data_IF_855278850482
#
_entry.id   IF_855278850482
#
_cell.length_a   1.000
_cell.length_b   1.000
_cell.length_c   1.000
_cell.angle_alpha   90.00
_cell.angle_beta   90.00
_cell.angle_gamma   90.00
#
_symmetry.space_group_name_H-M   'P 1'
#
loop_
_entity.id
_entity.type
_entity.pdbx_description
1 polymer ?
#
# COMPACT_ATOMS: atom_id res chain seq x y z
N UNK A 1 -37.33 34.94 -4.58
CA UNK A 1 -35.70 34.49 -4.21
C UNK A 1 -35.87 33.09 -3.21
N UNK A 2 -36.34 31.72 -4.02
CA UNK A 2 -35.82 30.54 -3.14
C UNK A 2 -35.24 29.50 -4.03
N UNK A 3 -35.45 29.93 -5.18
CA UNK A 3 -34.87 29.35 -6.01
C UNK A 3 -33.42 29.32 -6.91
N UNK A 4 -32.24 30.59 -6.19
CA UNK A 4 -31.32 30.59 -6.61
C UNK A 4 -30.17 30.00 -5.52
N UNK A 5 -30.82 29.85 -4.56
CA UNK A 5 -29.79 29.53 -3.56
C UNK A 5 -29.47 27.88 -3.45
N UNK A 6 -30.08 26.94 -4.29
CA UNK A 6 -30.50 25.21 -4.53
C UNK A 6 -29.45 25.40 -5.10
N UNK A 7 -28.75 26.24 -6.21
CA UNK A 7 -28.06 25.84 -7.47
C UNK A 7 -26.27 25.92 -6.73
N UNK A 8 -26.60 27.04 -5.72
CA UNK A 8 -25.04 27.53 -5.46
C UNK A 8 -24.76 26.49 -4.72
N UNK A 9 -25.27 25.85 -3.61
CA UNK A 9 -24.78 24.32 -2.91
C UNK A 9 -24.41 23.50 -3.51
N UNK A 10 -25.43 23.19 -4.80
CA UNK A 10 -24.38 21.90 -5.39
C UNK A 10 -23.43 21.74 -6.29
N UNK A 11 -22.94 23.10 -6.59
CA UNK A 11 -21.95 23.58 -7.46
C UNK A 11 -21.08 23.66 -6.28
N UNK A 12 -20.49 23.81 -5.22
CA UNK A 12 -19.56 24.10 -4.77
C UNK A 12 -19.44 22.87 -3.66
N UNK A 13 -20.48 21.93 -3.95
CA UNK A 13 -20.44 20.47 -3.22
C UNK A 13 -19.99 19.93 -4.64
N UNK A 14 -20.24 19.94 -5.39
CA UNK A 14 -19.05 19.42 -6.95
C UNK A 14 -17.65 19.85 -6.76
N UNK A 15 -16.98 21.10 -6.27
CA UNK A 15 -15.90 21.24 -6.78
C UNK A 15 -15.19 20.78 -5.36
N UNK A 16 -16.01 20.60 -4.34
CA UNK A 16 -15.21 19.94 -2.74
C UNK A 16 -14.91 18.63 -3.28
N UNK A 17 -15.84 17.77 -3.41
CA UNK A 17 -15.12 16.50 -4.48
C UNK A 17 -14.53 16.23 -5.55
N UNK A 18 -14.24 17.18 -5.93
CA UNK A 18 -13.23 17.27 -7.13
C UNK A 18 -11.73 17.92 -6.37
N UNK A 19 -12.16 18.73 -5.37
CA UNK A 19 -10.60 19.05 -4.69
C UNK A 19 -10.18 17.61 -3.63
N UNK A 20 -10.62 17.05 -3.30
CA UNK A 20 -10.76 16.06 -2.57
C UNK A 20 -10.44 14.51 -3.40
N UNK A 21 -10.79 14.37 -4.61
CA UNK A 21 -10.42 13.84 -5.44
C UNK A 21 -8.45 14.43 -5.98
N UNK A 22 -8.00 15.06 -5.84
CA UNK A 22 -7.09 16.25 -6.42
C UNK A 22 -5.64 15.44 -5.37
N UNK A 23 -5.85 15.10 -3.90
CA UNK A 23 -4.42 14.81 -3.14
C UNK A 23 -3.65 13.87 -3.71
N UNK A 24 -4.75 12.43 -3.47
CA UNK A 24 -3.77 11.05 -4.10
C UNK A 24 -3.35 11.07 -5.05
N UNK A 25 -3.94 11.98 -6.20
CA UNK A 25 -3.61 12.17 -7.62
C UNK A 25 -2.17 13.12 -8.03
N UNK A 26 -2.49 13.97 -7.29
CA UNK A 26 -1.16 15.02 -6.89
C UNK A 26 0.45 14.42 -6.52
N UNK A 27 -0.20 13.35 -5.96
CA UNK A 27 1.49 12.68 -5.03
C UNK A 27 1.42 11.47 -6.15
N UNK A 28 0.25 11.00 -6.95
CA UNK A 28 0.77 9.64 -7.49
C UNK A 28 1.46 9.82 -8.88
N UNK A 29 1.26 10.86 -9.95
CA UNK A 29 1.75 10.96 -10.94
C UNK A 29 2.87 10.66 -11.06
N UNK A 30 3.40 10.01 -11.97
CA UNK A 30 4.66 9.34 -12.53
C UNK A 30 5.34 10.40 -13.68
N UNK A 31 6.68 10.34 -13.39
CA UNK A 31 7.60 11.33 -14.20
C UNK A 31 6.83 11.61 -15.82
N UNK A 32 6.51 12.38 -16.04
CA UNK A 32 7.02 13.21 -17.67
C UNK A 32 6.85 15.00 -17.28
N UNK A 33 8.51 15.33 -16.77
CA UNK A 33 8.80 16.62 -16.24
C UNK A 33 8.55 16.98 -16.89
N UNK A 34 7.80 17.63 -18.29
CA UNK A 34 7.71 18.47 -19.60
C UNK A 34 6.18 19.56 -19.29
N UNK A 35 5.54 19.31 -18.13
CA UNK A 35 4.16 19.73 -17.30
C UNK A 35 4.62 20.43 -16.15
N UNK A 36 4.14 21.34 -15.89
CA UNK A 36 3.85 22.03 -14.62
C UNK A 36 4.23 21.41 -12.99
N UNK A 37 4.87 21.47 -12.19
CA UNK A 37 5.24 21.27 -11.21
C UNK A 37 3.91 20.79 -10.45
N UNK A 38 3.90 19.63 -9.29
CA UNK A 38 2.56 19.39 -8.73
C UNK A 38 2.80 20.33 -7.78
N UNK A 39 1.17 20.42 -7.53
CA UNK A 39 1.23 21.87 -6.82
C UNK A 39 1.89 22.05 -5.36
N UNK A 40 2.28 23.34 -5.42
CA UNK A 40 3.28 23.19 -3.90
C UNK A 40 2.51 23.17 -2.54
N UNK A 41 2.88 21.90 -2.11
CA UNK A 41 1.73 22.16 -0.62
C UNK A 41 2.54 22.94 0.27
N UNK A 42 2.10 23.67 0.96
CA UNK A 42 2.54 24.53 1.60
C UNK A 42 3.67 23.72 3.20
N UNK A 43 4.91 23.69 2.66
CA UNK A 43 5.60 23.30 3.59
C UNK A 43 5.71 22.63 5.02
N UNK A 44 5.04 23.85 6.00
CA UNK A 44 4.65 23.52 7.48
C UNK A 44 4.15 23.05 7.38
N UNK A 45 3.79 22.16 7.25
CA UNK A 45 2.85 20.16 7.77
C UNK A 45 3.30 19.33 7.55
N UNK A 46 4.18 18.61 6.00
CA UNK A 46 4.39 17.72 5.73
C UNK A 46 5.93 17.77 5.84
N UNK A 47 6.58 16.30 6.80
CA UNK A 47 7.61 15.96 7.06
C UNK A 47 8.26 15.50 5.34
N UNK A 48 8.11 15.76 4.80
CA UNK A 48 7.95 15.12 3.55
C UNK A 48 9.98 14.15 3.40
N UNK A 49 9.94 13.58 4.26
CA UNK A 49 11.21 12.87 4.24
C UNK A 49 11.25 11.95 3.51
N UNK A 50 11.73 12.22 1.88
CA UNK A 50 11.71 11.42 0.54
C UNK A 50 13.03 10.26 0.59
N UNK A 51 12.97 8.98 0.78
CA UNK A 51 13.66 8.14 1.05
C UNK A 51 13.72 7.28 -1.05
N UNK A 52 14.97 6.88 -1.35
CA UNK A 52 15.02 6.28 -2.62
C UNK A 52 14.93 4.20 -2.42
N UNK A 53 14.56 3.67 -2.75
CA UNK A 53 14.83 2.45 -3.09
C UNK A 53 14.48 2.26 -4.69
N UNK A 54 15.07 1.37 -4.87
CA UNK A 54 15.94 1.47 -6.41
C UNK A 54 14.65 1.44 -7.80
N UNK A 55 13.45 1.06 -7.05
CA UNK A 55 12.06 1.23 -8.06
C UNK A 55 10.88 2.28 -7.49
N UNK A 56 11.34 2.24 -5.75
CA UNK A 56 10.09 3.59 -5.49
C UNK A 56 10.51 4.25 -4.96
N UNK A 57 9.57 5.88 -4.72
CA UNK A 57 10.57 6.26 -3.77
C UNK A 57 9.01 6.56 -2.68
N UNK A 58 9.67 6.52 -1.29
CA UNK A 58 8.79 6.77 -0.58
C UNK A 58 8.50 8.65 0.02
N UNK A 59 7.36 8.56 -0.02
CA UNK A 59 7.11 9.85 1.03
C UNK A 59 6.29 9.49 2.24
N UNK A 60 6.65 10.03 3.87
CA UNK A 60 5.58 10.21 4.70
C UNK A 60 5.02 11.41 4.93
N UNK A 61 3.85 11.05 5.47
CA UNK A 61 2.83 12.55 5.60
C UNK A 61 2.31 11.72 7.23
N UNK A 62 2.38 12.91 8.28
CA UNK A 62 1.90 12.81 9.51
C UNK A 62 1.60 14.02 10.04
N UNK A 63 0.88 15.17 8.48
CA UNK A 63 -0.28 15.72 8.95
C UNK A 63 -1.46 14.93 8.67
N UNK A 64 -2.16 15.22 10.13
CA UNK A 64 -3.70 14.21 10.64
C UNK A 64 -4.50 14.69 9.62
N UNK A 65 -4.56 16.16 9.40
CA UNK A 65 -6.02 16.30 8.51
C UNK A 65 -5.74 15.52 7.25
N UNK A 66 -4.45 15.97 6.63
CA UNK A 66 -3.94 15.29 5.44
C UNK A 66 -4.39 14.06 5.41
N UNK A 67 -3.57 13.10 5.97
CA UNK A 67 -3.94 11.86 6.21
C UNK A 67 -5.31 11.29 6.27
N UNK A 68 -6.26 12.28 7.32
CA UNK A 68 -8.08 11.29 7.01
C UNK A 68 -8.13 12.01 6.08
N UNK A 69 -8.52 12.62 5.12
CA UNK A 69 -8.68 12.87 3.74
C UNK A 69 -8.14 11.88 2.43
N UNK A 70 -7.53 11.29 2.72
CA UNK A 70 -6.56 10.05 2.21
C UNK A 70 -7.46 8.92 2.17
N UNK A 71 -7.88 8.68 3.56
CA UNK A 71 -8.78 7.30 4.00
C UNK A 71 -10.32 7.16 2.85
N UNK A 72 -10.57 6.12 2.80
CA UNK A 72 -12.11 5.78 1.74
C UNK A 72 -12.39 5.33 2.18
N UNK A 73 -13.68 5.53 2.83
CA UNK A 73 -14.81 4.53 3.36
C UNK A 73 -15.35 3.52 2.54
N UNK A 74 -15.15 2.26 2.71
CA UNK A 74 -15.93 1.16 1.93
C UNK A 74 -17.06 1.01 2.68
N UNK A 75 -18.19 1.30 1.66
CA UNK A 75 -19.59 1.15 2.30
C UNK A 75 -19.92 -0.16 3.08
N UNK A 76 -20.75 -0.11 4.24
CA UNK A 76 -21.29 -1.02 4.77
C UNK A 76 -22.44 -2.09 3.84
N UNK A 77 -21.75 -3.02 3.03
CA UNK A 77 -22.73 -3.87 2.76
C UNK A 77 -22.08 -4.33 1.09
N UNK A 78 -20.89 -4.01 0.87
CA UNK A 78 -19.97 -4.29 -0.19
C UNK A 78 -20.18 -5.81 0.02
N UNK A 79 -20.15 -6.53 -1.14
CA UNK A 79 -19.94 -8.15 -0.80
C UNK A 79 -18.06 -8.69 -0.56
N UNK A 80 -17.54 -7.91 -1.26
CA UNK A 80 -16.19 -8.00 -1.40
C UNK A 80 -15.39 -7.88 -0.18
N UNK A 81 -15.32 -8.90 0.72
CA UNK A 81 -14.79 -9.10 2.15
C UNK A 81 -14.31 -11.01 1.64
N UNK A 82 -12.93 -11.00 3.53
CA UNK A 82 -13.23 -12.52 3.51
C UNK A 82 -13.98 -12.49 4.76
N UNK A 83 -14.39 -13.72 4.85
CA UNK A 83 -15.48 -14.21 6.12
C UNK A 83 -14.71 -14.52 7.23
N UNK A 84 -14.57 -13.82 8.49
CA UNK A 84 -13.69 -14.17 9.21
C UNK A 84 -14.53 -15.00 10.43
N UNK A 85 -15.36 -15.14 10.21
CA UNK A 85 -15.73 -15.83 11.21
C UNK A 85 -15.84 -17.48 10.89
N UNK A 86 -14.93 -17.78 10.32
CA UNK A 86 -15.52 -19.52 9.83
C UNK A 86 -14.24 -19.88 10.66
N UNK A 87 -15.01 -20.07 12.03
CA UNK A 87 -13.95 -20.43 12.74
C UNK A 87 -12.62 -21.71 12.52
N UNK A 88 -13.05 -23.09 11.81
CA UNK A 88 -12.92 -24.17 11.80
C UNK A 88 -12.22 -24.52 10.30
N UNK A 89 -11.92 -23.11 10.04
CA UNK A 89 -11.02 -23.15 8.50
C UNK A 89 -9.77 -23.22 8.31
N UNK A 90 -9.32 -24.56 7.78
CA UNK A 90 -7.75 -25.21 7.38
C UNK A 90 -7.37 -24.44 5.77
N UNK A 91 -8.71 -24.15 5.18
CA UNK A 91 -8.21 -24.37 3.76
C UNK A 91 -8.07 -22.52 3.79
N UNK A 92 -6.62 -22.53 2.27
CA UNK A 92 -6.39 -20.96 1.74
C UNK A 92 -7.47 -20.23 2.04
N UNK A 93 -8.71 -20.12 1.22
CA UNK A 93 -9.55 -19.57 0.64
C UNK A 93 -10.45 -18.99 2.39
N UNK A 94 -10.19 -18.93 3.67
CA UNK A 94 -10.95 -18.24 4.77
C UNK A 94 -9.99 -17.46 4.88
N UNK A 95 -8.39 -17.55 4.76
CA UNK A 95 -7.27 -16.23 5.23
C UNK A 95 -6.85 -15.54 3.88
N UNK A 96 -7.41 -16.09 2.54
CA UNK A 96 -7.33 -15.06 1.62
C UNK A 96 -8.29 -15.02 0.12
N UNK A 97 -8.32 -14.07 -0.70
CA UNK A 97 -9.25 -13.85 -1.90
C UNK A 97 -8.73 -13.26 -2.54
N UNK A 98 -8.44 -14.27 -4.07
CA UNK A 98 -8.25 -13.62 -4.79
C UNK A 98 -8.98 -12.32 -5.38
N UNK A 99 -8.26 -11.46 -6.35
CA UNK A 99 -8.96 -10.40 -6.69
C UNK A 99 -8.58 -10.04 -8.44
N UNK A 100 -9.26 -9.97 -9.03
CA UNK A 100 -8.95 -9.24 -10.54
C UNK A 100 -9.12 -7.88 -10.43
N UNK A 101 -8.30 -7.57 -10.81
CA UNK A 101 -7.86 -5.99 -11.45
C UNK A 101 -8.33 -5.57 -13.07
N UNK A 102 -9.19 -4.70 -13.50
CA UNK A 102 -9.22 -4.04 -14.20
C UNK A 102 -8.40 -3.51 -15.11
N UNK A 103 -7.24 -3.00 -14.64
CA UNK A 103 -5.93 -2.43 -14.79
C UNK A 103 -5.12 -3.11 -14.57
N UNK A 104 -4.00 -2.68 -15.32
CA UNK A 104 -2.37 -3.11 -15.20
C UNK A 104 -1.72 -2.17 -14.00
N UNK A 105 -1.25 -3.25 -13.25
CA UNK A 105 -0.61 -2.65 -12.27
C UNK A 105 1.10 -3.10 -12.51
N UNK A 106 1.42 -1.92 -12.39
CA UNK A 106 3.18 -1.94 -12.71
C UNK A 106 3.86 -2.31 -11.22
N UNK A 107 4.17 -3.24 -11.28
CA UNK A 107 5.16 -3.87 -9.79
C UNK A 107 6.94 -4.58 -10.28
N UNK A 108 7.42 -3.55 -9.97
CA UNK A 108 9.10 -4.51 -10.15
C UNK A 108 8.94 -4.62 -11.64
N UNK A 109 8.60 -4.04 -12.83
CA UNK A 109 8.41 -4.33 -14.03
C UNK A 109 7.75 -5.72 -14.64
N UNK A 110 6.89 -5.74 -14.01
CA UNK A 110 5.85 -6.75 -14.20
C UNK A 110 4.15 -5.90 -14.05
N UNK A 111 3.63 -6.45 -15.06
CA UNK A 111 2.37 -6.31 -14.99
C UNK A 111 1.32 -6.91 -14.37
N UNK A 112 0.92 -6.61 -12.88
CA UNK A 112 -0.08 -7.11 -12.19
C UNK A 112 -1.45 -7.10 -12.77
N UNK A 113 -1.94 -8.21 -13.12
CA UNK A 113 -3.99 -7.88 -13.08
C UNK A 113 -4.56 -8.96 -12.30
N UNK A 114 -3.44 -9.85 -11.40
CA UNK A 114 -4.53 -10.67 -10.15
C UNK A 114 -3.54 -10.16 -9.42
N UNK A 115 -4.17 -10.48 -7.85
CA UNK A 115 -3.55 -10.06 -6.38
C UNK A 115 -4.47 -10.92 -5.56
N UNK A 116 -3.80 -11.35 -4.52
CA UNK A 116 -4.85 -12.29 -3.42
C UNK A 116 -4.42 -11.12 -1.98
N UNK A 117 -5.56 -10.82 -2.11
CA UNK A 117 -6.01 -10.31 0.07
C UNK A 117 -6.09 -11.06 0.94
N UNK A 118 -5.00 -10.89 1.64
CA UNK A 118 -4.66 -12.04 3.11
C UNK A 118 -5.13 -11.24 4.44
N UNK A 119 -5.45 -11.85 5.02
CA UNK A 119 -6.32 -11.50 6.28
C UNK A 119 -5.07 -11.18 7.35
N UNK A 120 -3.77 -11.30 6.65
CA UNK A 120 -2.77 -10.93 7.57
C UNK A 120 -2.22 -9.60 7.45
N UNK A 121 -2.86 -8.84 7.06
CA UNK A 121 -2.51 -7.15 6.27
C UNK A 121 -1.60 -7.29 5.69
N UNK A 122 -1.61 -7.86 4.16
CA UNK A 122 -0.98 -7.95 3.41
C UNK A 122 -2.00 -8.10 1.60
N UNK A 123 -1.22 -7.81 0.68
CA UNK A 123 -1.38 -8.23 -0.80
C UNK A 123 -0.48 -9.12 -0.63
N UNK A 124 -0.92 -10.87 -1.42
CA UNK A 124 0.44 -11.29 -1.98
C UNK A 124 0.02 -10.81 -3.69
N UNK A 125 1.52 -11.04 -4.27
CA UNK A 125 1.54 -10.68 -6.03
C UNK A 125 1.37 -11.73 -6.89
N UNK A 126 1.63 -12.95 -5.86
CA UNK A 126 1.41 -14.30 -6.53
C UNK A 126 0.19 -15.40 -6.06
N UNK A 127 -0.36 -15.37 -7.19
CA UNK A 127 -1.37 -16.52 -6.92
C UNK A 127 -1.14 -18.01 -6.25
N UNK A 128 0.04 -18.53 -6.08
CA UNK A 128 0.94 -19.45 -5.77
C UNK A 128 1.22 -19.19 -4.19
N UNK A 129 -0.12 -19.65 -2.91
CA UNK A 129 -0.03 -19.62 -1.84
C UNK A 129 1.25 -20.37 -1.12
N UNK A 130 1.55 -21.42 -1.81
CA UNK A 130 2.63 -21.90 -1.35
C UNK A 130 4.04 -21.11 -1.18
N UNK A 131 3.86 -20.16 -1.94
CA UNK A 131 5.21 -19.26 -2.04
C UNK A 131 5.07 -17.66 -1.99
N UNK A 132 4.46 -17.16 -0.75
CA UNK A 132 4.03 -16.19 -0.04
C UNK A 132 5.18 -15.18 0.32
N UNK A 133 5.63 -14.90 -1.00
CA UNK A 133 7.81 -14.25 -0.83
C UNK A 133 7.72 -13.03 -1.15
N UNK A 134 6.52 -12.80 -2.51
CA UNK A 134 6.34 -11.60 -2.53
C UNK A 134 4.98 -10.21 -2.42
N UNK A 135 5.08 -9.57 -1.66
CA UNK A 135 3.89 -9.06 -1.22
C UNK A 135 3.95 -7.63 -1.20
N UNK A 136 2.94 -6.77 -0.82
CA UNK A 136 2.16 -5.38 -0.37
C UNK A 136 2.11 -5.82 0.94
N UNK A 137 2.85 -4.92 1.39
CA UNK A 137 2.68 -4.87 3.11
C UNK A 137 2.09 -3.33 4.31
N UNK A 138 1.13 -2.85 4.10
CA UNK A 138 0.55 -1.76 4.37
C UNK A 138 1.23 -2.08 6.28
N UNK A 139 0.65 -3.66 6.87
CA UNK A 139 1.68 -4.07 8.08
C UNK A 139 1.33 -5.25 8.10
N UNK A 140 2.23 -6.16 7.93
CA UNK A 140 2.21 -8.07 7.89
C UNK A 140 2.55 -8.06 9.49
N UNK A 141 1.43 -9.05 9.70
CA UNK A 141 2.12 -10.05 11.24
C UNK A 141 1.29 -11.03 10.85
N UNK A 142 2.14 -12.19 11.55
CA UNK A 142 1.74 -13.60 11.65
C UNK A 142 0.57 -13.15 12.93
N UNK A 143 -0.92 -14.08 12.08
CA UNK A 143 -2.10 -14.65 13.02
C UNK A 143 -2.56 -12.80 13.73
N UNK A 144 -3.13 -12.45 12.99
CA UNK A 144 -3.92 -11.21 13.59
C UNK A 144 -5.34 -12.04 13.92
N UNK A 145 -5.43 -11.75 15.21
CA UNK A 145 -6.61 -11.90 16.07
C UNK A 145 -7.97 -11.15 15.62
N UNK A 146 -9.30 -11.58 15.34
CA UNK A 146 -10.57 -11.02 14.78
C UNK A 146 -11.78 -11.60 15.68
N UNK A 147 -12.50 -10.28 15.43
CA UNK A 147 -13.62 -10.67 16.70
C UNK A 147 -14.91 -10.12 15.59
N UNK A 148 -16.18 -9.87 16.08
CA UNK A 148 -17.39 -10.11 15.59
C UNK A 148 -17.48 -8.77 14.75
N UNK A 149 -16.59 -7.53 15.27
CA UNK A 149 -16.20 -5.99 14.21
C UNK A 149 -15.02 -6.02 13.43
N UNK A 150 -14.40 -7.23 13.27
CA UNK A 150 -13.17 -7.37 12.75
C UNK A 150 -13.46 -7.59 11.31
N UNK A 151 -12.95 -6.99 10.29
CA UNK A 151 -13.35 -7.27 8.73
C UNK A 151 -12.13 -6.52 7.56
N UNK A 152 -12.20 -7.76 6.69
CA UNK A 152 -10.65 -7.69 5.62
C UNK A 152 -11.56 -7.40 4.11
N UNK A 153 -11.62 -6.01 3.83
CA UNK A 153 -12.63 -6.35 2.42
C UNK A 153 -12.00 -5.38 1.78
N UNK A 154 -12.41 -4.99 0.16
CA UNK A 154 -11.80 -4.03 -0.61
C UNK A 154 -12.77 -3.54 -1.78
N UNK A 155 -12.64 -2.46 -2.55
CA UNK A 155 -13.11 -1.90 -3.33
C UNK A 155 -12.37 -2.29 -4.95
N UNK A 156 -12.72 -2.43 -5.54
CA UNK A 156 -12.04 -2.70 -7.56
C UNK A 156 -12.94 -1.40 -7.73
N UNK A 157 -11.73 -0.20 -8.66
CA UNK A 157 -12.25 0.39 -9.25
C UNK A 157 -11.15 0.57 -10.86
N UNK A 158 -12.10 1.30 -11.83
CA UNK A 158 -11.21 0.91 -12.90
C UNK A 158 -9.78 0.98 -12.95
N UNK A 159 -9.33 2.35 -12.10
CA UNK A 159 -7.73 2.58 -12.10
C UNK A 159 -6.73 2.27 -10.97
N UNK A 160 -7.79 1.82 -9.84
CA UNK A 160 -7.21 1.14 -8.85
C UNK A 160 -7.69 0.60 -7.62
N UNK A 161 -7.32 -0.43 -6.83
CA UNK A 161 -7.88 -1.12 -5.93
C UNK A 161 -7.21 -0.38 -4.56
N UNK A 162 -8.71 -0.76 -3.46
CA UNK A 162 -8.34 -0.31 -2.26
C UNK A 162 -8.74 -1.81 -1.39
N UNK A 163 -7.63 -1.78 -0.58
CA UNK A 163 -7.50 -3.22 0.28
C UNK A 163 -7.90 -2.48 1.75
N UNK A 164 -8.68 -2.67 2.84
CA UNK A 164 -8.77 -2.39 3.82
C UNK A 164 -9.13 -3.57 5.03
N UNK A 165 -8.32 -3.26 6.26
CA UNK A 165 -8.13 -4.35 7.78
C UNK A 165 -8.51 -3.49 8.30
N UNK A 166 -10.13 -4.10 8.80
CA UNK A 166 -10.49 -2.78 10.38
C UNK A 166 -10.62 -3.95 11.02
N UNK A 167 -10.54 -2.95 12.63
CA UNK A 167 -10.41 -4.05 13.81
C UNK A 167 -9.59 -5.11 13.84
N UNK A 168 -8.60 -5.11 13.33
CA UNK A 168 -7.96 -6.40 13.31
C UNK A 168 -6.75 -6.53 14.96
N UNK A 169 -6.61 -7.54 15.65
CA UNK A 169 -6.04 -7.71 16.95
C UNK A 169 -5.01 -8.48 17.37
N UNK A 170 -4.20 -8.34 18.25
CA UNK A 170 -3.01 -9.50 18.75
C UNK A 170 -3.21 -9.63 20.00
N UNK A 171 -2.28 -10.53 20.35
CA UNK A 171 -2.18 -11.46 21.55
C UNK A 171 -1.28 -9.83 22.36
N UNK A 172 -1.09 -8.77 21.69
CA UNK A 172 -0.28 -8.04 22.77
C UNK A 172 -1.27 -7.47 23.45
N UNK A 173 -2.32 -7.96 23.56
CA UNK A 173 -3.27 -6.64 23.90
C UNK A 173 -3.26 -4.81 24.29
N UNK A 174 -2.55 -4.44 23.00
CA UNK A 174 -2.30 -3.24 22.52
C UNK A 174 -3.88 -2.33 22.38
N UNK A 175 -4.56 -2.78 21.81
CA UNK A 175 -5.68 -2.86 21.25
C UNK A 175 -5.56 -2.97 19.41
N UNK A 176 -6.93 -2.40 18.50
CA UNK A 176 -6.77 -3.18 17.48
C UNK A 176 -6.12 -2.02 16.89
N UNK A 177 -5.84 -2.37 15.23
CA UNK A 177 -5.52 -2.18 14.42
C UNK A 177 -6.49 -1.68 12.78
N UNK A 178 -6.42 -1.05 12.05
CA UNK A 178 -7.09 -0.20 11.24
C UNK A 178 -6.35 0.21 10.37
N UNK A 179 -6.56 -0.27 9.12
CA UNK A 179 -5.43 0.04 7.82
C UNK A 179 -6.05 -0.10 6.63
N UNK A 180 -5.13 0.74 5.36
CA UNK A 180 -5.49 0.90 3.76
C UNK A 180 -4.47 0.31 3.36
N UNK A 181 -4.73 -0.56 1.91
CA UNK A 181 -3.61 0.20 1.02
C UNK A 181 -4.28 0.43 -0.62
N UNK A 182 -3.70 0.92 -1.21
CA UNK A 182 -4.27 1.30 -2.03
C UNK A 182 -2.96 1.35 -3.12
N UNK A 183 -3.52 0.38 -4.42
CA UNK A 183 -2.72 0.43 -5.54
C UNK A 183 -3.34 1.26 -6.55
N UNK A 184 -2.45 1.23 -7.62
CA UNK A 184 -3.25 2.29 -8.62
C UNK A 184 -2.81 1.93 -9.92
N UNK A 185 -3.06 2.18 -11.00
CA UNK A 185 -3.05 1.92 -12.35
C UNK A 185 -1.57 2.73 -12.51
N UNK A 186 -1.19 3.97 -12.05
CA UNK A 186 -0.10 4.28 -12.31
C UNK A 186 1.58 3.76 -11.29
N UNK A 187 1.21 2.73 -10.35
CA UNK A 187 1.94 1.69 -10.09
C UNK A 187 2.46 2.77 -8.36
N UNK A 188 1.63 3.70 -7.95
CA UNK A 188 1.57 4.85 -6.72
C UNK A 188 0.56 3.30 -5.79
N UNK A 189 1.77 2.80 -4.56
CA UNK A 189 0.93 2.03 -3.38
C UNK A 189 1.00 3.47 -2.16
N UNK A 190 -0.27 3.45 -1.55
CA UNK A 190 -0.50 4.29 -0.77
C UNK A 190 -0.39 3.06 0.66
N UNK A 191 -0.33 3.34 1.77
CA UNK A 191 -0.77 2.83 3.20
C UNK A 191 -1.08 3.50 3.97
N UNK A 192 -2.51 3.54 4.40
CA UNK A 192 -2.72 4.74 5.49
C UNK A 192 -3.36 4.04 6.60
N UNK A 193 -2.40 4.60 7.98
CA UNK A 193 -3.27 3.87 9.20
C UNK A 193 -4.38 4.59 9.89
N UNK A 194 -5.38 4.32 9.84
CA UNK A 194 -6.90 4.94 10.64
C UNK A 194 -6.49 4.98 12.09
N UNK A 195 -6.12 3.51 12.34
CA UNK A 195 -5.83 3.47 13.85
C UNK A 195 -4.58 2.23 13.81
N UNK A 196 -3.45 2.83 14.48
CA UNK A 196 -2.37 2.17 14.71
C UNK A 196 -2.25 2.42 16.49
N UNK A 197 -2.43 1.79 17.34
CA UNK A 197 -2.60 1.85 18.89
C UNK A 197 -1.14 1.60 19.73
N UNK A 198 0.03 1.11 19.03
CA UNK A 198 1.35 1.27 19.53
C UNK A 198 1.87 1.63 18.42
N UNK A 199 3.16 2.37 19.48
CA UNK A 199 4.36 2.62 17.80
C UNK A 199 5.01 0.99 17.61
N UNK A 200 5.53 1.28 16.40
CA UNK A 200 5.71 0.37 14.99
C UNK A 200 7.35 -0.21 15.84
N UNK A 201 8.28 0.69 16.33
CA UNK A 201 9.15 0.09 17.22
C UNK A 201 9.63 -0.95 18.51
N UNK A 202 8.44 -0.59 19.23
CA UNK A 202 7.85 -1.21 20.21
C UNK A 202 6.80 -2.80 19.31
N UNK A 203 6.37 -2.40 18.82
CA UNK A 203 5.09 -3.53 18.04
C UNK A 203 6.16 -4.51 17.72
N UNK A 204 7.27 -4.11 16.66
CA UNK A 204 8.19 -5.11 16.07
C UNK A 204 9.51 -5.94 17.02
N UNK A 205 9.47 -5.38 18.04
CA UNK A 205 10.13 -5.76 19.31
C UNK A 205 9.20 -6.84 19.76
N UNK A 206 8.04 -6.80 20.22
CA UNK A 206 7.59 -7.63 21.07
C UNK A 206 6.80 -8.36 20.25
N UNK A 207 6.99 -8.26 18.84
CA UNK A 207 6.79 -9.27 17.43
C UNK A 207 8.00 -10.09 17.51
N UNK A 208 8.94 -9.97 18.07
CA UNK A 208 10.28 -10.25 17.74
C UNK A 208 10.83 -10.56 16.24
N UNK A 209 10.48 -9.03 15.54
CA UNK A 209 10.60 -8.96 13.81
C UNK A 209 10.00 -9.16 13.05
N UNK A 210 8.90 -10.29 13.87
CA UNK A 210 8.19 -11.26 12.33
C UNK A 210 7.13 -10.54 12.20
N UNK A 211 7.70 -8.28 11.75
CA UNK A 211 6.86 -7.01 11.28
C UNK A 211 7.19 -6.82 10.40
N UNK A 212 6.72 -6.75 9.16
CA UNK A 212 6.85 -6.19 7.62
C UNK A 212 5.96 -4.57 7.49
N UNK A 213 6.49 -3.75 7.04
CA UNK A 213 5.78 -2.89 6.72
C UNK A 213 6.12 -2.61 5.04
N UNK A 214 6.04 -2.42 3.85
CA UNK A 214 6.50 -2.03 2.59
C UNK A 214 6.31 -3.02 1.68
N UNK A 215 7.61 -3.43 1.02
CA UNK A 215 7.19 -4.29 -0.22
C UNK A 215 9.13 -5.18 -0.53
N UNK A 216 8.05 -6.48 -0.77
CA UNK A 216 9.14 -7.51 -0.85
C UNK A 216 9.01 -8.36 -2.26
N UNK A 217 9.65 -8.21 -3.20
CA UNK A 217 9.93 -9.22 -4.31
C UNK A 217 11.15 -9.87 -3.92
N UNK A 218 10.71 -11.08 -5.11
CA UNK A 218 12.14 -12.01 -4.92
C UNK A 218 13.02 -11.80 -6.82
N UNK A 219 14.05 -12.37 -6.48
CA UNK A 219 14.22 -12.72 -8.14
C UNK A 219 14.84 -14.49 -7.97
N UNK A 220 13.88 -14.87 -8.58
CA UNK A 220 14.37 -16.17 -8.70
C UNK A 220 15.78 -16.38 -9.56
N UNK A 221 16.55 -16.75 -8.82
CA UNK A 221 17.66 -17.62 -9.27
C UNK A 221 17.48 -19.17 -9.59
N UNK A 222 17.17 -20.09 -10.16
CA UNK A 222 16.95 -21.14 -9.95
C UNK A 222 18.32 -21.88 -10.37
N UNK A 223 19.37 -21.76 -9.19
CA UNK A 223 20.53 -22.80 -9.11
C UNK A 223 19.96 -24.13 -8.99
N UNK A 224 19.85 -25.30 -9.37
CA UNK A 224 19.97 -26.45 -8.95
C UNK A 224 21.50 -27.24 -8.83
N UNK A 225 22.16 -26.24 -7.39
CA UNK A 225 23.19 -27.27 -6.41
C UNK A 225 22.61 -27.67 -5.29
N UNK A 226 22.86 -29.26 -5.38
CA UNK A 226 22.59 -29.81 -4.16
C UNK A 226 20.92 -29.85 -3.93
N UNK A 227 19.82 -29.90 -4.67
CA UNK A 227 18.33 -30.02 -3.94
C UNK A 227 17.90 -28.87 -2.94
N UNK A 228 18.61 -27.47 -2.72
CA UNK A 228 17.89 -26.66 -2.34
C UNK A 228 18.04 -25.52 -2.54
N UNK A 229 16.51 -24.89 -2.74
CA UNK A 229 16.13 -23.78 -3.65
C UNK A 229 16.49 -22.49 -2.54
N UNK A 230 17.47 -21.92 -3.21
CA UNK A 230 17.98 -20.96 -2.50
C UNK A 230 17.11 -19.51 -3.53
N UNK A 231 16.22 -18.87 -2.23
CA UNK A 231 15.62 -17.64 -3.30
C UNK A 231 16.37 -16.83 -2.78
N UNK A 232 16.66 -15.55 -3.15
CA UNK A 232 17.45 -14.37 -3.12
C UNK A 232 16.47 -13.67 -3.17
N UNK A 233 16.21 -12.35 -1.93
CA UNK A 233 14.97 -11.47 -1.92
C UNK A 233 16.17 -10.34 -2.93
N UNK A 234 14.95 -10.43 -4.16
CA UNK A 234 15.58 -8.94 -4.84
C UNK A 234 15.97 -7.74 -4.30
N UNK A 235 14.73 -6.83 -3.86
CA UNK A 235 14.03 -5.86 -2.93
C UNK A 235 13.22 -6.31 -2.15
N UNK A 236 13.94 -5.66 -0.74
CA UNK A 236 12.78 -6.41 0.33
C UNK A 236 12.86 -4.39 1.03
N UNK A 237 11.94 -4.00 0.99
CA UNK A 237 11.80 -2.54 1.72
C UNK A 237 11.31 -3.10 2.65
N UNK A 238 11.69 -2.71 3.61
CA UNK A 238 10.97 -3.38 5.12
C UNK A 238 10.68 -1.54 6.11
N UNK A 239 9.69 -0.82 6.16
CA UNK A 239 10.01 0.37 7.13
C UNK A 239 10.17 0.33 8.27
N UNK A 240 9.37 -1.16 9.07
CA UNK A 240 9.38 -1.31 10.53
C UNK A 240 10.68 -1.33 11.08
N UNK A 241 11.86 -1.22 10.61
CA UNK A 241 13.13 -1.13 10.85
C UNK A 241 13.80 0.43 11.04
N UNK A 242 12.83 1.49 10.63
CA UNK A 242 13.32 2.76 10.06
C UNK A 242 12.97 3.72 11.01
N UNK A 243 12.37 3.23 12.21
CA UNK A 243 12.03 4.27 13.30
C UNK A 243 12.16 5.79 13.09
N UNK A 244 13.28 5.93 13.40
CA UNK A 244 13.58 7.24 13.46
C UNK A 244 13.32 8.39 12.48
N UNK A 245 12.51 7.51 11.52
CA UNK A 245 12.40 8.33 9.71
C UNK A 245 10.59 8.21 9.65
N UNK A 246 10.44 6.74 10.16
CA UNK A 246 8.99 6.81 9.86
C UNK A 246 7.94 6.59 11.13
N UNK A 247 7.47 7.43 11.73
CA UNK A 247 6.49 7.39 12.88
C UNK A 247 5.26 7.11 12.40
N UNK A 248 5.20 5.73 12.61
CA UNK A 248 3.82 4.88 12.08
C UNK A 248 2.89 5.17 12.99
N UNK A 249 2.02 5.97 13.05
CA UNK A 249 0.85 6.58 14.16
C UNK A 249 -0.41 6.46 13.61
N UNK A 250 -1.65 6.31 14.52
CA UNK A 250 -3.07 6.69 13.70
C UNK A 250 -2.96 8.08 13.23
N UNK A 251 -3.71 8.03 11.86
CA UNK A 251 -3.69 8.86 10.85
C UNK A 251 -2.17 9.47 10.63
N UNK A 252 -1.41 7.95 9.99
CA UNK A 252 -0.44 8.38 8.83
C UNK A 252 -0.15 7.95 7.60
N UNK A 253 0.03 8.12 6.80
CA UNK A 253 -0.08 7.89 5.41
C UNK A 253 1.75 7.47 4.99
N UNK A 254 1.96 6.90 4.12
CA UNK A 254 3.26 6.08 3.42
C UNK A 254 3.01 5.93 2.51
N UNK A 255 3.32 7.19 0.96
CA UNK A 255 3.14 7.16 0.09
C UNK A 255 4.03 6.30 -0.82
N UNK A 256 3.99 5.27 -1.43
CA UNK A 256 5.20 4.73 -2.64
C UNK A 256 4.88 5.19 -3.64
N UNK A 257 5.94 6.11 -4.66
CA UNK A 257 5.83 6.58 -6.05
C UNK A 257 6.65 5.61 -6.54
N UNK A 258 6.46 5.07 -7.63
CA UNK A 258 6.96 4.39 -8.69
C UNK A 258 7.92 5.48 -9.61
N UNK A 259 9.66 5.28 -9.36
CA UNK A 259 10.37 5.78 -10.30
C UNK A 259 10.58 5.63 -11.28
N UNK A 260 10.74 4.34 -11.65
CA UNK A 260 11.41 3.61 -12.77
C UNK A 260 9.96 2.43 -13.63
N UNK A 261 9.84 3.06 -14.55
CA UNK A 261 8.58 1.86 -15.08
C UNK A 261 9.60 0.78 -16.48
N UNK A 262 9.65 -0.38 -15.95
CA UNK A 262 10.34 -1.13 -16.26
C UNK A 262 9.71 -1.53 -17.47
N UNK A 263 8.66 -2.17 -17.31
CA UNK A 263 7.37 -1.77 -18.36
C UNK A 263 7.67 -0.93 -19.86
N UNK A 264 8.55 -0.23 -19.59
CA UNK A 264 9.20 0.12 -21.21
C UNK A 264 10.34 -0.62 -21.77
N UNK A 265 10.68 -1.47 -20.79
CA UNK A 265 12.28 -2.11 -21.24
C UNK A 265 12.23 -3.45 -21.55
N UNK A 266 12.76 -3.67 -22.93
CA UNK A 266 12.61 -5.01 -22.97
C UNK A 266 13.31 -6.45 -22.25
N UNK A 267 14.01 -5.61 -21.31
CA UNK A 267 14.34 -6.60 -20.22
C UNK A 267 14.55 -5.98 -18.37
N UNK A 268 15.01 -6.84 -17.69
CA UNK A 268 14.89 -5.92 -16.23
C UNK A 268 16.41 -5.30 -16.27
N UNK A 269 17.17 -6.16 -16.85
CA UNK A 269 18.66 -5.83 -16.65
C UNK A 269 19.14 -3.98 -17.43
N UNK A 270 18.15 -3.55 -18.63
CA UNK A 270 18.23 -2.77 -19.33
C UNK A 270 17.82 -1.22 -18.46
N UNK A 271 16.35 -1.77 -17.89
CA UNK A 271 15.70 -0.82 -16.96
C UNK A 271 16.56 -0.89 -15.50
N UNK A 272 17.12 -1.64 -15.10
CA UNK A 272 18.26 -1.46 -13.80
C UNK A 272 19.74 -0.48 -14.05
N UNK A 273 19.62 -0.75 -15.46
CA UNK A 273 21.00 0.29 -16.31
C UNK A 273 20.58 1.58 -15.85
N UNK A 274 19.43 2.04 -16.62
CA UNK A 274 18.72 3.45 -16.30
C UNK A 274 18.64 3.52 -15.44
N UNK A 275 17.69 3.08 -14.57
CA UNK A 275 17.54 3.01 -13.02
C UNK A 275 18.81 3.88 -12.38
N UNK A 276 20.16 3.33 -12.42
CA UNK A 276 21.24 3.38 -11.76
C UNK A 276 21.65 4.99 -12.34
N UNK A 277 21.54 4.86 -13.59
CA UNK A 277 21.93 6.29 -14.45
C UNK A 277 20.83 7.43 -13.35
N UNK A 278 19.82 7.52 -13.47
CA UNK A 278 19.18 8.37 -12.90
C UNK A 278 19.57 9.14 -11.68
N UNK A 279 20.29 7.68 -10.44
CA UNK A 279 20.41 8.22 -9.48
C UNK A 279 21.69 9.03 -9.24
N UNK A 280 22.77 8.94 -10.63
CA UNK A 280 24.05 9.46 -10.40
C UNK A 280 23.85 10.72 -11.20
N UNK A 281 22.86 11.20 -11.70
CA UNK A 281 22.15 12.44 -12.30
C UNK A 281 21.73 13.30 -11.36
N UNK A 282 21.80 12.95 -9.56
CA UNK A 282 21.00 13.37 -8.83
C UNK A 282 22.21 13.58 -7.53
N UNK A 283 23.18 13.52 -7.55
CA UNK A 283 24.39 13.96 -7.06
C UNK A 283 24.85 14.99 -7.12
#
# INVERSE_FOLDING_TARGET
>A
MRVVQRKFYRTLWIFLISLLAILPKAFCKTGNWRGTPPPIIPSSSVTLERHFHDFYSSNFITDKELAKNMWLDIPAGDKNRIDLNRKDCSHPDCFSKVVLLPFDFPFYGHSIREVVVMKDGYINITTDWTHSKVYIAPLKVPNFLTNEKSSVSWIVQEKSLIVQWENLDTNLQVGTFSFQAKLTHEGCIIFFYKKNPIDISLFTYLKRGHVHIGLKHLRDRFHESNGVEENWNYHDINFSNHYSVFNFRTFSTLVLMLINRCDVYEDEKHCMAAANRLKISKR
#
